data_IF_766145614327
#
_entry.id   IF_766145614327
#
_cell.length_a   1.000
_cell.length_b   1.000
_cell.length_c   1.000
_cell.angle_alpha   90.00
_cell.angle_beta   90.00
_cell.angle_gamma   90.00
#
_symmetry.space_group_name_H-M   'P 1'
#
loop_
_entity.id
_entity.type
_entity.pdbx_description
1 polymer ?
#
# COMPACT_ATOMS: atom_id res chain seq x y z
N UNK A 1 4.32 18.10 -11.63
CA UNK A 1 2.94 17.43 -12.12
C UNK A 1 3.11 15.91 -10.97
N UNK A 2 2.01 16.56 -9.21
CA UNK A 2 1.64 16.08 -8.71
C UNK A 2 0.13 15.41 -9.17
N UNK A 3 0.58 14.10 -9.05
CA UNK A 3 -0.47 12.98 -9.14
C UNK A 3 -1.59 13.23 -8.00
N UNK A 4 -2.81 13.42 -8.03
CA UNK A 4 -3.67 13.80 -7.01
C UNK A 4 -3.48 11.73 -6.19
N UNK A 5 -3.37 11.60 -4.84
CA UNK A 5 -3.74 10.72 -4.39
C UNK A 5 -4.75 10.26 -4.01
N UNK A 6 -5.57 9.44 -4.85
CA UNK A 6 -6.60 8.58 -4.52
C UNK A 6 -7.13 7.79 -3.28
N UNK A 7 -6.90 8.96 -1.86
CA UNK A 7 -6.72 8.13 -0.85
C UNK A 7 -7.53 7.18 -0.45
N UNK A 8 -9.16 7.48 -0.88
CA UNK A 8 -10.32 7.03 -0.28
C UNK A 8 -11.37 7.12 -1.49
N UNK A 9 -11.51 6.21 -2.25
CA UNK A 9 -12.37 5.89 -3.42
C UNK A 9 -13.88 5.41 -2.40
N UNK A 10 -14.86 6.21 -3.22
CA UNK A 10 -16.26 5.42 -2.96
C UNK A 10 -16.26 4.02 -3.08
N UNK A 11 -17.07 3.30 -2.24
CA UNK A 11 -17.44 1.69 -2.74
C UNK A 11 -18.36 1.68 -3.46
N UNK A 12 -18.65 0.61 -4.62
CA UNK A 12 -19.29 0.34 -5.89
C UNK A 12 -20.94 0.60 -5.33
N UNK A 13 -21.20 0.48 -3.93
CA UNK A 13 -22.95 1.04 -3.91
C UNK A 13 -23.38 1.98 -3.60
N UNK A 14 -22.36 2.94 -3.62
CA UNK A 14 -22.48 4.70 -3.21
C UNK A 14 -22.65 5.64 -4.51
N UNK A 15 -23.94 6.03 -4.34
CA UNK A 15 -24.05 7.10 -5.82
C UNK A 15 -22.72 8.24 -6.11
N UNK A 16 -21.91 8.32 -5.23
CA UNK A 16 -20.79 9.32 -5.45
C UNK A 16 -19.81 8.57 -6.68
N UNK A 17 -19.76 6.81 -6.83
CA UNK A 17 -19.28 5.93 -7.46
C UNK A 17 -19.82 6.04 -8.61
N UNK A 18 -20.90 7.01 -9.03
CA UNK A 18 -20.82 7.17 -10.59
C UNK A 18 -19.83 7.79 -11.21
N UNK A 19 -18.92 8.50 -11.03
CA UNK A 19 -18.06 9.00 -11.72
C UNK A 19 -16.26 8.70 -10.93
N UNK A 20 -16.24 8.43 -9.81
CA UNK A 20 -15.18 7.27 -9.56
C UNK A 20 -15.54 6.94 -8.60
N UNK A 21 -14.87 5.10 -8.53
CA UNK A 21 -15.36 3.79 -8.20
C UNK A 21 -13.87 3.20 -7.27
N UNK A 22 -14.04 2.70 -6.42
CA UNK A 22 -12.91 1.58 -6.37
C UNK A 22 -12.74 0.14 -7.22
N UNK A 23 -11.87 0.08 -7.86
CA UNK A 23 -11.90 -1.47 -8.63
C UNK A 23 -11.89 -2.57 -7.96
N UNK A 24 -11.95 -2.91 -6.92
CA UNK A 24 -11.89 -3.92 -5.84
C UNK A 24 -10.18 -4.75 -6.42
N UNK A 25 -9.27 -3.55 -6.39
CA UNK A 25 -8.18 -4.18 -7.01
C UNK A 25 -7.36 -3.95 -5.60
N UNK A 26 -6.98 -5.23 -4.71
CA UNK A 26 -5.86 -5.10 -3.80
C UNK A 26 -6.94 -4.90 -2.42
N UNK A 27 -7.49 -6.04 -1.94
CA UNK A 27 -7.14 -6.12 -0.26
C UNK A 27 -5.63 -6.02 0.19
N UNK A 28 -5.61 -4.84 0.58
CA UNK A 28 -4.12 -4.63 1.01
C UNK A 28 -4.14 -6.18 2.30
N UNK A 29 -3.05 -7.33 2.15
CA UNK A 29 -2.89 -8.44 3.14
C UNK A 29 -2.09 -7.07 4.07
N UNK A 30 -2.65 -6.64 4.65
CA UNK A 30 -1.68 -5.94 5.85
C UNK A 30 -2.60 -6.10 7.13
N UNK A 31 -1.51 -5.92 7.96
CA UNK A 31 -1.90 -6.23 10.29
C UNK A 31 -1.77 -4.81 10.40
N UNK A 32 -2.46 -4.17 10.71
CA UNK A 32 -2.09 -2.64 11.63
C UNK A 32 -1.80 -2.91 12.88
N UNK A 33 -1.71 -3.96 13.61
CA UNK A 33 -1.46 -4.85 15.12
C UNK A 33 -0.11 -5.14 15.13
N UNK A 34 0.11 -5.33 13.65
CA UNK A 34 2.42 -5.94 13.55
C UNK A 34 2.69 -4.78 13.88
N UNK A 35 3.31 -4.65 15.15
CA UNK A 35 4.17 -3.69 15.23
C UNK A 35 5.55 -4.16 15.60
N UNK A 36 6.16 -5.72 15.48
CA UNK A 36 7.42 -6.30 15.27
C UNK A 36 7.29 -7.06 14.21
N UNK A 37 8.74 -7.84 13.73
CA UNK A 37 8.98 -8.78 12.85
C UNK A 37 9.88 -9.99 13.15
N UNK A 38 9.34 -11.15 12.91
CA UNK A 38 10.44 -12.15 12.60
C UNK A 38 11.44 -12.31 12.05
N UNK A 39 12.53 -12.99 12.49
CA UNK A 39 13.67 -13.03 11.76
C UNK A 39 14.16 -11.96 10.30
N UNK A 40 14.44 -12.41 9.19
CA UNK A 40 14.43 -11.32 8.50
C UNK A 40 13.29 -10.60 8.30
N UNK A 41 11.88 -10.78 8.97
CA UNK A 41 10.39 -10.06 8.64
C UNK A 41 9.84 -10.50 6.74
N UNK A 42 10.51 -11.22 6.21
CA UNK A 42 9.31 -11.73 4.99
C UNK A 42 8.37 -11.62 4.77
N UNK A 43 7.70 -12.12 6.39
CA UNK A 43 6.42 -12.07 6.45
C UNK A 43 5.51 -11.23 7.12
N UNK A 44 6.23 -9.75 7.54
CA UNK A 44 6.17 -8.86 8.22
C UNK A 44 4.94 -7.62 7.11
N UNK A 45 3.60 -8.03 7.74
CA UNK A 45 2.67 -7.11 7.26
C UNK A 45 2.09 -5.98 8.16
N UNK A 46 2.82 -5.50 8.55
CA UNK A 46 2.29 -4.37 9.39
C UNK A 46 2.33 -3.45 8.48
N UNK A 47 2.25 -1.83 8.96
CA UNK A 47 1.95 -0.56 8.32
C UNK A 47 3.31 0.44 8.30
N UNK A 48 4.26 0.04 9.37
CA UNK A 48 5.71 1.22 9.21
C UNK A 48 5.71 1.76 7.82
N UNK A 49 5.85 3.15 7.71
CA UNK A 49 6.20 3.91 6.39
C UNK A 49 7.20 4.22 6.61
N UNK A 50 8.17 4.43 7.41
CA UNK A 50 9.13 5.11 7.90
C UNK A 50 10.21 4.11 8.10
N UNK A 51 11.51 4.63 7.18
CA UNK A 51 13.08 3.90 8.05
C UNK A 51 13.45 4.05 9.56
N UNK A 52 14.66 3.61 9.77
CA UNK A 52 15.37 3.94 11.17
C UNK A 52 14.89 5.31 11.18
N UNK A 53 15.84 6.37 10.04
CA UNK A 53 16.09 7.23 10.08
C UNK A 53 15.02 8.43 10.29
N UNK A 54 13.34 7.91 10.05
CA UNK A 54 12.85 8.99 10.02
C UNK A 54 12.20 9.46 8.27
N UNK A 55 12.94 8.93 7.48
CA UNK A 55 12.88 9.39 6.08
C UNK A 55 11.59 8.37 5.92
N UNK A 56 10.45 8.66 5.37
CA UNK A 56 9.56 8.34 4.12
C UNK A 56 9.84 6.83 3.34
N UNK A 57 9.46 6.12 3.62
CA UNK A 57 9.62 5.54 2.42
C UNK A 57 9.16 5.20 0.96
N UNK A 58 9.67 5.51 -0.01
CA UNK A 58 9.17 4.78 -1.25
C UNK A 58 8.06 3.99 -1.67
N UNK A 59 7.08 4.49 -2.72
CA UNK A 59 5.82 3.88 -2.62
C UNK A 59 6.70 2.80 -3.71
N UNK A 60 6.10 1.39 -3.44
CA UNK A 60 6.50 0.44 -3.82
C UNK A 60 6.55 0.66 -5.84
N UNK A 61 5.62 0.88 -6.53
CA UNK A 61 4.62 1.40 -7.46
C UNK A 61 6.03 2.34 -8.31
N UNK A 62 6.29 3.21 -7.55
CA UNK A 62 7.88 3.99 -7.70
C UNK A 62 8.90 3.29 -8.23
N UNK A 63 9.20 2.30 -7.54
CA UNK A 63 10.71 1.64 -7.73
C UNK A 63 10.48 0.66 -8.97
N UNK A 64 11.55 0.32 -9.82
CA UNK A 64 11.68 0.08 -10.74
C UNK A 64 12.00 -1.62 -10.84
N UNK A 65 12.60 -1.91 -9.96
CA UNK A 65 13.34 -3.25 -9.60
C UNK A 65 12.54 -4.54 -9.07
N UNK A 66 11.56 -3.69 -8.28
CA UNK A 66 10.10 -4.66 -7.84
C UNK A 66 8.93 -4.17 -8.70
N UNK A 67 8.20 -4.76 -9.59
CA UNK A 67 7.15 -4.89 -10.32
C UNK A 67 5.98 -5.25 -9.06
N UNK A 68 5.06 -4.47 -8.36
CA UNK A 68 3.64 -4.59 -7.96
C UNK A 68 3.23 -5.86 -9.18
N UNK A 69 3.43 -6.28 -9.86
CA UNK A 69 2.92 -6.82 -10.61
C UNK A 69 2.85 -8.66 -10.27
N UNK A 70 4.08 -8.76 -10.08
CA UNK A 70 4.79 -9.86 -9.08
C UNK A 70 4.48 -9.93 -7.75
N UNK A 71 4.36 -9.01 -6.81
CA UNK A 71 4.20 -8.80 -5.76
C UNK A 71 3.46 -8.09 -5.08
N UNK A 72 1.90 -8.40 -5.40
CA UNK A 72 0.43 -8.09 -5.47
C UNK A 72 0.23 -7.43 -3.73
N UNK A 73 1.08 -7.55 -3.09
CA UNK A 73 1.18 -7.48 -1.66
C UNK A 73 2.09 -6.26 -1.33
N UNK A 74 2.62 -5.35 -2.29
CA UNK A 74 3.23 -4.69 -2.75
C UNK A 74 2.65 -2.94 -2.87
N UNK A 75 1.05 -3.22 -3.86
CA UNK A 75 0.07 -2.49 -4.20
C UNK A 75 -0.06 -1.33 -3.62
N UNK A 76 -0.21 -0.12 -3.81
CA UNK A 76 -1.44 1.40 -3.18
C UNK A 76 -0.76 1.50 -2.06
N UNK A 77 0.76 0.71 -1.55
CA UNK A 77 1.43 1.31 -0.36
C UNK A 77 2.83 1.61 -0.49
N UNK A 78 3.45 2.16 0.56
CA UNK A 78 5.21 2.01 0.95
C UNK A 78 5.44 1.40 2.07
N UNK A 79 4.40 0.39 2.88
CA UNK A 79 5.36 -0.13 3.81
C UNK A 79 6.19 -1.11 3.74
N UNK A 80 7.07 -0.62 4.84
CA UNK A 80 8.38 -2.07 4.72
C UNK A 80 8.12 -2.92 4.98
N UNK A 81 8.67 -3.78 3.66
CA UNK A 81 8.60 -5.29 3.41
C UNK A 81 10.14 -5.50 3.31
#
# INVERSE_FOLDING_TARGET
MELEVCEQLPSENDISSKHCLTLGVGELNVNREETCFWDTGKFYRGVQDKSFTGKPCLRWAHQFHVPTSDNPELAGHNYCR
#
